data_IF_609374086563
#
_entry.id   IF_609374086563
#
_cell.length_a   1.000
_cell.length_b   1.000
_cell.length_c   1.000
_cell.angle_alpha   90.00
_cell.angle_beta   90.00
_cell.angle_gamma   90.00
#
_symmetry.space_group_name_H-M   'P 1'
#
loop_
_entity.id
_entity.type
_entity.pdbx_description
1 polymer ?
2 non-polymer ?
3 non-polymer ?
4 non-polymer ?
5 non-polymer ?
6 water ?
#
# COMPACT_ATOMS: atom_id res chain seq x y z
N UNK A 4 -26.89 -11.67 -34.22
CA UNK A 4 -25.88 -10.58 -34.46
C UNK A 4 -25.60 -9.75 -33.19
N UNK A 5 -26.62 -9.53 -32.35
CA UNK A 5 -26.46 -8.77 -31.10
C UNK A 5 -25.51 -9.47 -30.12
N UNK A 6 -25.65 -10.79 -29.95
CA UNK A 6 -24.79 -11.58 -29.04
C UNK A 6 -23.35 -11.74 -29.55
N UNK A 7 -23.18 -11.95 -30.86
CA UNK A 7 -21.85 -11.98 -31.52
C UNK A 7 -21.18 -10.58 -31.54
N UNK A 8 -21.99 -9.52 -31.56
CA UNK A 8 -21.48 -8.15 -31.40
C UNK A 8 -20.97 -7.92 -29.97
N UNK A 9 -21.77 -8.32 -28.97
CA UNK A 9 -21.39 -8.15 -27.58
C UNK A 9 -20.07 -8.85 -27.29
N UNK A 10 -19.88 -10.07 -27.81
CA UNK A 10 -18.73 -10.89 -27.43
C UNK A 10 -17.40 -10.21 -27.75
N UNK A 11 -17.30 -9.58 -28.92
CA UNK A 11 -16.13 -8.79 -29.31
C UNK A 11 -15.92 -7.59 -28.39
N UNK A 12 -16.99 -6.93 -27.97
CA UNK A 12 -16.87 -5.82 -27.03
C UNK A 12 -16.34 -6.32 -25.69
N UNK A 13 -16.84 -7.46 -25.23
CA UNK A 13 -16.39 -8.02 -23.98
C UNK A 13 -14.89 -8.28 -24.04
N UNK A 14 -14.47 -9.00 -25.07
CA UNK A 14 -13.06 -9.27 -25.34
C UNK A 14 -12.17 -7.99 -25.37
N UNK A 15 -12.70 -6.85 -25.80
CA UNK A 15 -11.94 -5.60 -25.77
C UNK A 15 -11.56 -5.18 -24.31
N UNK A 16 -12.35 -5.67 -23.32
CA UNK A 16 -12.13 -5.37 -21.90
C UNK A 16 -11.48 -6.47 -21.09
N UNK A 17 -10.92 -7.45 -21.77
CA UNK A 17 -10.27 -8.56 -21.11
C UNK A 17 -8.85 -8.71 -21.59
N UNK A 18 -7.91 -8.81 -20.65
CA UNK A 18 -6.56 -9.24 -20.91
C UNK A 18 -6.23 -10.31 -19.93
N UNK A 19 -5.64 -11.39 -20.43
CA UNK A 19 -5.26 -12.53 -19.61
C UNK A 19 -3.81 -12.90 -19.86
N UNK A 20 -3.11 -13.32 -18.82
CA UNK A 20 -1.74 -13.80 -18.98
C UNK A 20 -1.41 -14.84 -17.93
N UNK A 21 -0.63 -15.86 -18.31
CA UNK A 21 -0.16 -16.90 -17.36
C UNK A 21 1.09 -16.42 -16.58
N UNK A 22 0.90 -15.76 -15.45
CA UNK A 22 2.05 -15.15 -14.72
C UNK A 22 2.66 -16.03 -13.63
N UNK A 23 1.89 -16.92 -13.04
CA UNK A 23 2.39 -17.71 -11.91
C UNK A 23 2.70 -19.13 -12.31
N UNK A 24 3.91 -19.56 -12.00
CA UNK A 24 4.30 -20.92 -12.27
C UNK A 24 3.53 -21.85 -11.35
N UNK A 25 3.59 -23.14 -11.65
CA UNK A 25 3.04 -24.18 -10.79
C UNK A 25 3.66 -24.13 -9.40
N UNK A 26 4.98 -23.96 -9.33
CA UNK A 26 5.66 -23.81 -8.02
C UNK A 26 5.16 -22.57 -7.30
N UNK A 27 5.08 -21.44 -8.00
CA UNK A 27 4.53 -20.21 -7.37
C UNK A 27 3.08 -20.39 -6.91
N UNK A 28 2.28 -21.10 -7.70
CA UNK A 28 0.88 -21.37 -7.32
C UNK A 28 0.80 -22.20 -6.07
N UNK A 29 1.68 -23.19 -5.96
CA UNK A 29 1.70 -24.09 -4.81
C UNK A 29 2.00 -23.33 -3.53
N UNK A 30 3.00 -22.46 -3.55
CA UNK A 30 3.31 -21.60 -2.38
C UNK A 30 2.17 -20.70 -2.01
N UNK A 31 1.50 -20.12 -3.02
CA UNK A 31 0.38 -19.21 -2.75
C UNK A 31 -0.77 -20.01 -2.18
N UNK A 32 -1.00 -21.20 -2.72
CA UNK A 32 -2.08 -22.05 -2.21
C UNK A 32 -1.84 -22.44 -0.74
N UNK A 33 -0.58 -22.60 -0.36
CA UNK A 33 -0.30 -22.92 1.04
C UNK A 33 -0.64 -21.74 1.92
N UNK A 34 -0.38 -20.53 1.44
CA UNK A 34 -0.73 -19.30 2.14
C UNK A 34 -2.24 -19.07 2.24
N UNK A 35 -2.97 -19.42 1.19
CA UNK A 35 -4.41 -19.34 1.25
C UNK A 35 -4.96 -20.31 2.31
N UNK A 36 -4.44 -21.53 2.35
CA UNK A 36 -4.80 -22.49 3.44
C UNK A 36 -4.50 -21.93 4.86
N UNK A 37 -3.37 -21.22 5.03
CA UNK A 37 -3.03 -20.52 6.30
C UNK A 37 -4.10 -19.50 6.69
N UNK A 38 -4.55 -18.69 5.72
CA UNK A 38 -5.65 -17.77 5.95
C UNK A 38 -6.93 -18.49 6.44
N UNK A 39 -7.28 -19.57 5.76
CA UNK A 39 -8.48 -20.38 6.11
C UNK A 39 -8.30 -20.91 7.55
N UNK A 40 -7.11 -21.40 7.86
CA UNK A 40 -6.83 -21.91 9.19
C UNK A 40 -6.89 -20.78 10.26
N UNK A 41 -6.33 -19.60 9.95
CA UNK A 41 -6.42 -18.45 10.89
C UNK A 41 -7.81 -18.02 11.14
N UNK A 42 -8.66 -18.09 10.10
CA UNK A 42 -10.05 -17.71 10.25
C UNK A 42 -10.78 -18.66 11.19
N UNK A 43 -10.51 -19.93 11.05
CA UNK A 43 -11.12 -20.94 11.88
C UNK A 43 -10.64 -20.84 13.35
N UNK A 44 -9.44 -20.25 13.56
CA UNK A 44 -8.93 -19.89 14.91
C UNK A 44 -9.45 -18.55 15.46
N UNK A 45 -10.38 -17.92 14.77
CA UNK A 45 -10.98 -16.69 15.29
C UNK A 45 -9.99 -15.51 15.37
N UNK A 46 -8.95 -15.56 14.55
CA UNK A 46 -7.89 -14.54 14.52
C UNK A 46 -8.20 -13.30 13.66
N UNK A 47 -9.28 -13.32 12.87
CA UNK A 47 -9.59 -12.17 12.01
C UNK A 47 -10.76 -11.34 12.51
N UNK A 48 -10.75 -10.04 12.17
CA UNK A 48 -11.92 -9.19 12.45
C UNK A 48 -13.21 -9.75 11.79
N UNK A 49 -14.37 -9.51 12.42
CA UNK A 49 -15.66 -10.06 11.93
C UNK A 49 -15.94 -9.72 10.50
N UNK A 50 -15.61 -8.50 10.10
CA UNK A 50 -15.92 -8.05 8.72
C UNK A 50 -14.94 -8.58 7.68
N UNK A 51 -13.84 -9.16 8.14
CA UNK A 51 -12.86 -9.77 7.27
C UNK A 51 -13.35 -11.03 6.66
N UNK A 52 -14.08 -11.84 7.43
CA UNK A 52 -14.51 -13.15 6.94
C UNK A 52 -16.04 -13.23 6.71
N UNK A 53 -16.44 -13.59 5.50
CA UNK A 53 -17.83 -13.87 5.18
C UNK A 53 -17.98 -15.32 4.73
N UNK A 54 -18.54 -16.15 5.61
CA UNK A 54 -18.78 -17.55 5.32
C UNK A 54 -20.15 -17.73 4.72
N UNK A 55 -20.23 -18.45 3.62
CA UNK A 55 -21.48 -18.79 2.99
C UNK A 55 -21.35 -20.23 2.60
N UNK A 56 -22.49 -20.90 2.29
CA UNK A 56 -22.45 -22.35 2.00
C UNK A 56 -21.41 -22.88 1.03
N UNK A 57 -21.28 -22.36 -0.18
CA UNK A 57 -20.24 -22.96 -1.08
C UNK A 57 -19.15 -21.97 -1.50
N UNK A 58 -19.02 -20.90 -0.72
CA UNK A 58 -17.95 -19.89 -0.91
C UNK A 58 -17.67 -19.12 0.41
N UNK A 59 -16.39 -19.04 0.80
CA UNK A 59 -15.96 -18.07 1.81
C UNK A 59 -15.25 -16.91 1.11
N UNK A 60 -15.47 -15.70 1.61
CA UNK A 60 -14.80 -14.52 1.11
C UNK A 60 -13.98 -13.93 2.24
N UNK A 61 -12.73 -13.57 1.93
CA UNK A 61 -11.82 -12.94 2.94
C UNK A 61 -11.39 -11.56 2.39
N UNK A 62 -11.65 -10.53 3.18
CA UNK A 62 -11.51 -9.09 2.79
C UNK A 62 -10.29 -8.59 3.50
N UNK A 63 -9.31 -8.13 2.74
CA UNK A 63 -8.10 -7.51 3.32
C UNK A 63 -7.91 -6.14 2.68
N UNK A 64 -7.51 -5.18 3.53
CA UNK A 64 -7.29 -3.81 3.09
C UNK A 64 -8.54 -3.01 3.25
N UNK A 65 -9.52 -3.34 2.43
CA UNK A 65 -10.82 -2.72 2.43
C UNK A 65 -11.88 -3.82 2.25
N UNK A 66 -13.05 -3.62 2.82
CA UNK A 66 -14.16 -4.55 2.65
C UNK A 66 -15.43 -3.73 2.46
N UNK A 67 -16.49 -4.38 2.00
CA UNK A 67 -17.76 -3.71 1.77
C UNK A 67 -18.92 -4.64 2.12
N UNK A 68 -20.07 -4.02 2.36
CA UNK A 68 -21.34 -4.70 2.57
C UNK A 68 -21.98 -5.05 1.18
N UNK A 69 -22.78 -6.15 1.08
CA UNK A 69 -23.40 -6.58 -0.22
C UNK A 69 -24.64 -7.46 -0.02
N UNK A 77 -31.06 -0.65 -0.22
CA UNK A 77 -31.52 -1.57 -1.29
C UNK A 77 -30.41 -2.04 -2.23
N UNK A 78 -30.78 -2.63 -3.39
CA UNK A 78 -29.76 -3.15 -4.35
C UNK A 78 -28.81 -2.07 -4.92
N UNK A 79 -27.56 -2.48 -5.14
CA UNK A 79 -26.49 -1.60 -5.58
C UNK A 79 -26.10 -0.53 -4.57
N UNK A 80 -26.39 -0.76 -3.28
CA UNK A 80 -26.03 0.19 -2.23
C UNK A 80 -24.93 -0.38 -1.30
N UNK A 81 -23.99 -1.11 -1.88
CA UNK A 81 -22.78 -1.52 -1.21
C UNK A 81 -22.08 -0.28 -0.64
N UNK A 82 -21.50 -0.43 0.55
CA UNK A 82 -20.72 0.62 1.17
C UNK A 82 -19.42 0.02 1.68
N UNK A 83 -18.30 0.75 1.55
CA UNK A 83 -17.04 0.34 2.22
C UNK A 83 -17.18 0.38 3.76
N UNK A 84 -16.56 -0.58 4.44
CA UNK A 84 -16.40 -0.43 5.89
C UNK A 84 -15.44 0.74 6.17
N UNK A 85 -15.50 1.31 7.40
CA UNK A 85 -14.55 2.39 7.76
C UNK A 85 -13.12 1.93 7.60
N UNK A 86 -12.18 2.86 7.36
CA UNK A 86 -10.78 2.43 7.12
C UNK A 86 -10.30 1.70 8.34
N UNK A 87 -9.52 0.63 8.14
CA UNK A 87 -8.98 -0.16 9.26
C UNK A 87 -9.93 -1.16 9.93
N UNK A 88 -11.13 -1.34 9.38
CA UNK A 88 -12.13 -2.26 9.96
C UNK A 88 -11.77 -3.72 9.64
N UNK A 89 -11.40 -3.99 8.38
CA UNK A 89 -10.96 -5.33 7.98
C UNK A 89 -9.46 -5.49 8.25
N UNK A 90 -8.99 -6.71 8.23
CA UNK A 90 -7.56 -6.95 8.43
C UNK A 90 -6.75 -6.44 7.26
N UNK A 91 -5.48 -6.14 7.55
CA UNK A 91 -4.49 -5.69 6.57
C UNK A 91 -4.18 -6.74 5.53
N UNK A 92 -3.74 -6.28 4.36
CA UNK A 92 -3.27 -7.18 3.33
C UNK A 92 -2.04 -7.93 3.89
N UNK A 93 -2.06 -9.29 3.86
CA UNK A 93 -0.94 -10.03 4.40
C UNK A 93 0.35 -9.75 3.63
N UNK A 94 1.48 -9.87 4.32
CA UNK A 94 2.76 -9.66 3.67
C UNK A 94 2.91 -10.59 2.47
N UNK A 95 2.42 -11.84 2.60
CA UNK A 95 2.53 -12.77 1.49
C UNK A 95 1.74 -12.33 0.24
N UNK A 96 0.60 -11.67 0.41
CA UNK A 96 -0.11 -11.14 -0.75
C UNK A 96 0.70 -10.05 -1.47
N UNK A 97 1.22 -9.11 -0.72
CA UNK A 97 2.09 -8.06 -1.24
C UNK A 97 3.33 -8.63 -1.99
N UNK A 98 4.00 -9.59 -1.37
CA UNK A 98 5.31 -10.04 -1.87
C UNK A 98 5.23 -11.21 -2.87
N UNK A 99 4.25 -12.10 -2.73
CA UNK A 99 4.07 -13.17 -3.73
C UNK A 99 3.15 -12.83 -4.88
N UNK A 100 2.24 -11.90 -4.69
CA UNK A 100 1.19 -11.64 -5.70
C UNK A 100 1.28 -10.23 -6.26
N UNK A 101 1.11 -9.22 -5.42
CA UNK A 101 1.07 -7.83 -5.94
C UNK A 101 2.41 -7.51 -6.60
N UNK A 102 3.51 -7.91 -5.97
CA UNK A 102 4.82 -7.57 -6.49
C UNK A 102 4.99 -8.08 -7.93
N UNK A 103 4.57 -9.32 -8.17
CA UNK A 103 4.62 -9.90 -9.50
C UNK A 103 3.82 -9.09 -10.50
N UNK A 104 2.61 -8.68 -10.11
CA UNK A 104 1.77 -7.86 -10.99
C UNK A 104 2.44 -6.53 -11.32
N UNK A 105 2.98 -5.86 -10.31
CA UNK A 105 3.69 -4.57 -10.50
C UNK A 105 4.94 -4.78 -11.39
N UNK A 106 5.74 -5.80 -11.11
CA UNK A 106 6.95 -6.08 -11.97
C UNK A 106 6.61 -6.22 -13.45
N UNK A 107 5.53 -6.93 -13.74
CA UNK A 107 5.12 -7.21 -15.12
C UNK A 107 4.22 -6.16 -15.66
N UNK A 108 4.08 -5.04 -14.93
CA UNK A 108 3.42 -3.82 -15.42
C UNK A 108 1.91 -3.97 -15.64
N UNK A 109 1.31 -4.93 -14.95
CA UNK A 109 -0.14 -5.11 -15.05
C UNK A 109 -0.89 -3.95 -14.43
N UNK A 110 -0.40 -3.49 -13.28
CA UNK A 110 -0.92 -2.31 -12.58
C UNK A 110 0.29 -1.60 -11.95
N UNK A 111 0.16 -0.30 -11.64
CA UNK A 111 1.26 0.47 -11.01
C UNK A 111 1.51 0.11 -9.54
N UNK A 112 2.75 0.32 -9.09
CA UNK A 112 3.07 0.30 -7.68
C UNK A 112 2.10 1.20 -6.94
N UNK A 113 1.52 0.70 -5.85
CA UNK A 113 0.63 1.56 -5.04
C UNK A 113 -0.87 1.52 -5.46
N UNK A 114 -1.18 0.88 -6.59
CA UNK A 114 -2.57 0.77 -7.09
C UNK A 114 -3.41 -0.08 -6.12
N UNK A 115 -2.93 -1.24 -5.77
CA UNK A 115 -3.74 -2.19 -4.97
C UNK A 115 -3.87 -1.77 -3.50
N UNK A 116 -5.09 -1.51 -3.04
CA UNK A 116 -5.35 -1.35 -1.59
C UNK A 116 -6.45 -2.30 -1.03
N UNK A 117 -6.99 -3.14 -1.91
CA UNK A 117 -7.95 -4.16 -1.57
C UNK A 117 -7.52 -5.49 -2.14
N UNK A 118 -7.40 -6.52 -1.29
CA UNK A 118 -7.22 -7.89 -1.76
C UNK A 118 -8.33 -8.78 -1.16
N UNK A 119 -9.11 -9.41 -2.04
CA UNK A 119 -10.15 -10.28 -1.59
C UNK A 119 -9.79 -11.69 -2.05
N UNK A 120 -9.95 -12.65 -1.15
CA UNK A 120 -9.76 -14.03 -1.50
C UNK A 120 -11.13 -14.70 -1.48
N UNK A 121 -11.56 -15.26 -2.62
CA UNK A 121 -12.78 -16.11 -2.64
C UNK A 121 -12.38 -17.55 -2.71
N UNK A 122 -12.89 -18.38 -1.80
CA UNK A 122 -12.54 -19.80 -1.78
C UNK A 122 -13.78 -20.58 -2.01
N UNK A 123 -13.84 -21.27 -3.12
CA UNK A 123 -15.05 -21.94 -3.59
C UNK A 123 -15.05 -23.43 -3.32
N UNK A 124 -16.15 -23.92 -2.78
CA UNK A 124 -16.35 -25.39 -2.78
C UNK A 124 -16.72 -25.93 -4.15
N UNK A 125 -16.50 -27.25 -4.38
CA UNK A 125 -17.08 -27.88 -5.57
C UNK A 125 -18.60 -27.56 -5.65
N UNK A 126 -19.10 -27.20 -6.82
CA UNK A 126 -20.49 -26.83 -6.95
C UNK A 126 -20.73 -25.37 -6.65
N UNK A 127 -19.71 -24.67 -6.17
CA UNK A 127 -19.89 -23.24 -5.84
C UNK A 127 -20.07 -22.48 -7.13
N UNK A 128 -20.41 -21.20 -7.00
CA UNK A 128 -20.70 -20.38 -8.17
C UNK A 128 -20.71 -18.88 -7.81
N UNK A 129 -20.95 -18.07 -8.84
CA UNK A 129 -21.18 -16.66 -8.68
C UNK A 129 -22.45 -16.40 -9.44
N UNK A 130 -23.44 -15.83 -8.78
CA UNK A 130 -24.66 -15.43 -9.49
C UNK A 130 -24.44 -14.07 -10.19
N UNK A 131 -25.00 -13.90 -11.40
CA UNK A 131 -24.82 -12.72 -12.22
C UNK A 131 -24.54 -11.44 -11.40
N UNK A 132 -23.39 -10.80 -11.64
CA UNK A 132 -23.13 -9.51 -11.00
C UNK A 132 -22.13 -8.67 -11.76
N UNK A 133 -22.08 -7.40 -11.41
CA UNK A 133 -21.11 -6.45 -11.95
C UNK A 133 -20.22 -6.02 -10.78
N UNK A 134 -18.94 -5.96 -10.99
CA UNK A 134 -18.06 -5.44 -10.00
C UNK A 134 -18.52 -4.01 -9.64
N UNK A 135 -18.71 -3.72 -8.33
CA UNK A 135 -19.38 -2.48 -7.94
C UNK A 135 -18.59 -1.25 -8.30
N UNK A 136 -19.07 -0.58 -9.32
CA UNK A 136 -18.40 0.52 -9.94
C UNK A 136 -18.33 1.78 -9.07
N UNK A 137 -19.22 1.90 -8.10
CA UNK A 137 -19.15 2.99 -7.11
C UNK A 137 -18.14 2.77 -5.98
N UNK A 138 -17.60 1.54 -5.88
CA UNK A 138 -16.65 1.19 -4.83
C UNK A 138 -15.22 1.09 -5.40
N UNK A 139 -15.06 0.44 -6.56
CA UNK A 139 -13.73 0.17 -7.09
C UNK A 139 -13.42 0.88 -8.38
N UNK A 140 -12.16 1.29 -8.50
CA UNK A 140 -11.58 1.69 -9.76
C UNK A 140 -11.44 0.47 -10.72
N UNK A 141 -11.10 0.76 -11.98
CA UNK A 141 -10.72 -0.22 -12.96
C UNK A 141 -9.23 0.01 -13.29
N UNK A 142 -8.49 -1.02 -13.70
CA UNK A 142 -8.98 -2.37 -13.94
C UNK A 142 -9.12 -3.21 -12.64
N UNK A 143 -9.82 -4.32 -12.77
CA UNK A 143 -9.96 -5.32 -11.73
C UNK A 143 -9.04 -6.44 -12.13
N UNK A 144 -8.20 -6.86 -11.20
CA UNK A 144 -7.22 -7.95 -11.47
C UNK A 144 -7.58 -9.21 -10.64
N UNK A 145 -7.74 -10.33 -11.34
CA UNK A 145 -8.10 -11.64 -10.71
C UNK A 145 -7.04 -12.68 -11.02
N UNK A 146 -6.60 -13.39 -9.97
CA UNK A 146 -5.62 -14.44 -10.08
C UNK A 146 -6.16 -15.77 -9.51
N UNK A 147 -6.11 -16.81 -10.35
CA UNK A 147 -6.78 -18.12 -10.08
C UNK A 147 -5.85 -19.18 -9.51
N UNK A 148 -6.36 -19.93 -8.52
CA UNK A 148 -5.59 -20.96 -7.84
C UNK A 148 -6.38 -22.22 -7.64
N UNK A 149 -5.62 -23.28 -7.37
CA UNK A 149 -6.12 -24.66 -7.05
C UNK A 149 -6.56 -25.44 -8.29
N UNK A 150 -7.35 -24.83 -9.15
CA UNK A 150 -7.92 -25.55 -10.30
C UNK A 150 -8.37 -24.59 -11.40
N UNK A 151 -8.61 -25.17 -12.57
CA UNK A 151 -9.08 -24.43 -13.71
C UNK A 151 -10.60 -24.27 -13.68
N UNK A 152 -11.07 -23.14 -14.17
CA UNK A 152 -12.49 -22.91 -14.25
C UNK A 152 -12.80 -22.05 -15.47
N UNK A 153 -14.00 -21.47 -15.46
CA UNK A 153 -14.46 -20.62 -16.55
C UNK A 153 -15.28 -19.46 -15.98
N UNK A 154 -15.10 -18.27 -16.54
CA UNK A 154 -15.81 -17.08 -16.11
C UNK A 154 -16.75 -16.70 -17.24
N UNK A 155 -18.05 -16.64 -16.96
CA UNK A 155 -19.05 -16.32 -18.01
C UNK A 155 -19.43 -14.87 -18.01
N UNK A 156 -19.66 -14.32 -19.21
CA UNK A 156 -20.14 -12.97 -19.37
C UNK A 156 -21.47 -12.96 -20.07
N UNK A 157 -22.39 -12.13 -19.59
CA UNK A 157 -23.77 -12.08 -20.09
C UNK A 157 -24.57 -13.20 -19.51
N UNK A 158 -25.08 -12.97 -18.30
CA UNK A 158 -25.59 -14.07 -17.47
C UNK A 158 -27.16 -14.15 -17.37
N UNK A 159 -27.87 -13.53 -18.31
CA UNK A 159 -29.35 -13.67 -18.40
C UNK A 159 -29.79 -15.17 -18.33
N UNK A 160 -28.98 -16.07 -18.90
CA UNK A 160 -29.27 -17.54 -18.89
C UNK A 160 -29.49 -18.11 -17.50
N UNK A 161 -28.91 -17.48 -16.47
CA UNK A 161 -29.15 -17.89 -15.08
C UNK A 161 -30.53 -17.57 -14.57
N UNK A 162 -31.22 -16.64 -15.22
CA UNK A 162 -32.53 -16.20 -14.80
C UNK A 162 -33.64 -16.47 -15.81
N UNK A 163 -33.33 -16.52 -17.11
CA UNK A 163 -34.35 -16.79 -18.15
C UNK A 163 -33.96 -18.00 -19.02
N UNK A 164 -33.83 -19.16 -18.38
CA UNK A 164 -33.36 -20.43 -18.95
C UNK A 164 -34.18 -20.94 -20.13
N UNK A 165 -35.49 -20.68 -20.11
CA UNK A 165 -36.39 -21.10 -21.19
C UNK A 165 -36.12 -20.24 -22.40
N UNK A 166 -35.77 -18.97 -22.18
CA UNK A 166 -35.49 -18.02 -23.27
C UNK A 166 -34.05 -18.06 -23.82
N UNK A 167 -33.07 -18.34 -22.96
CA UNK A 167 -31.67 -18.38 -23.37
C UNK A 167 -30.91 -19.28 -22.43
N UNK A 168 -30.01 -20.09 -22.98
CA UNK A 168 -29.34 -21.16 -22.21
C UNK A 168 -27.84 -20.99 -22.07
N UNK A 169 -27.25 -20.07 -22.86
CA UNK A 169 -25.80 -19.92 -22.92
C UNK A 169 -25.41 -18.45 -22.57
N UNK A 170 -24.18 -18.27 -22.05
CA UNK A 170 -23.64 -16.92 -21.83
C UNK A 170 -23.25 -16.33 -23.17
N UNK A 171 -23.06 -15.02 -23.19
CA UNK A 171 -22.50 -14.34 -24.34
C UNK A 171 -21.09 -14.80 -24.61
N UNK A 172 -20.33 -15.05 -23.55
CA UNK A 172 -18.96 -15.53 -23.71
C UNK A 172 -18.54 -16.29 -22.46
N UNK A 173 -17.79 -17.38 -22.68
CA UNK A 173 -17.22 -18.16 -21.58
C UNK A 173 -15.71 -18.08 -21.67
N UNK A 174 -15.07 -17.67 -20.59
CA UNK A 174 -13.64 -17.38 -20.61
C UNK A 174 -12.91 -18.34 -19.72
N UNK A 175 -12.04 -19.17 -20.28
CA UNK A 175 -11.32 -20.02 -19.36
C UNK A 175 -10.47 -19.20 -18.40
N UNK A 176 -10.47 -19.63 -17.14
CA UNK A 176 -9.62 -19.06 -16.12
C UNK A 176 -8.84 -20.17 -15.43
N UNK A 177 -7.61 -20.34 -15.88
CA UNK A 177 -6.74 -21.42 -15.44
C UNK A 177 -5.90 -21.07 -14.21
N UNK A 178 -5.48 -22.10 -13.49
CA UNK A 178 -4.66 -21.96 -12.34
C UNK A 178 -3.38 -21.18 -12.70
N UNK A 179 -3.02 -20.17 -11.92
CA UNK A 179 -1.87 -19.30 -12.23
C UNK A 179 -2.08 -18.19 -13.29
N UNK A 180 -3.28 -18.12 -13.83
CA UNK A 180 -3.65 -17.06 -14.81
C UNK A 180 -4.11 -15.78 -14.11
N UNK A 181 -3.75 -14.65 -14.70
CA UNK A 181 -4.16 -13.34 -14.28
C UNK A 181 -5.15 -12.84 -15.31
N UNK A 182 -6.36 -12.50 -14.85
CA UNK A 182 -7.37 -11.86 -15.66
C UNK A 182 -7.58 -10.35 -15.29
N UNK A 183 -7.49 -9.49 -16.30
CA UNK A 183 -7.58 -8.04 -16.12
C UNK A 183 -8.88 -7.56 -16.81
N UNK A 184 -9.84 -7.08 -16.02
CA UNK A 184 -11.11 -6.60 -16.56
C UNK A 184 -11.18 -5.08 -16.52
N UNK A 185 -11.59 -4.51 -17.66
CA UNK A 185 -11.76 -3.07 -17.77
C UNK A 185 -12.92 -2.80 -18.74
N UNK A 186 -13.29 -1.53 -18.85
CA UNK A 186 -14.17 -1.06 -19.92
C UNK A 186 -15.47 -1.84 -20.02
N UNK A 187 -15.76 -2.34 -21.20
CA UNK A 187 -17.02 -3.04 -21.44
C UNK A 187 -17.20 -4.28 -20.54
N UNK A 188 -16.13 -5.05 -20.41
CA UNK A 188 -16.16 -6.31 -19.61
C UNK A 188 -16.44 -6.09 -18.10
N UNK A 189 -16.03 -4.92 -17.59
CA UNK A 189 -16.17 -4.55 -16.16
C UNK A 189 -17.41 -3.78 -15.86
N UNK A 190 -17.94 -3.02 -16.84
CA UNK A 190 -18.92 -1.99 -16.60
C UNK A 190 -20.23 -2.21 -17.35
N UNK A 191 -20.21 -2.92 -18.47
CA UNK A 191 -21.37 -2.92 -19.35
C UNK A 191 -21.99 -4.29 -19.51
N UNK A 192 -21.56 -5.25 -18.70
CA UNK A 192 -22.08 -6.63 -18.81
C UNK A 192 -21.85 -7.35 -17.49
N UNK A 193 -22.73 -8.30 -17.17
CA UNK A 193 -22.66 -9.06 -15.95
C UNK A 193 -21.70 -10.21 -16.15
N UNK A 194 -21.12 -10.71 -15.07
CA UNK A 194 -20.44 -11.98 -15.17
C UNK A 194 -20.86 -12.90 -14.05
N UNK A 195 -20.50 -14.16 -14.22
CA UNK A 195 -20.96 -15.19 -13.33
C UNK A 195 -20.09 -16.45 -13.52
N UNK A 196 -20.32 -17.44 -12.67
CA UNK A 196 -19.63 -18.71 -12.75
C UNK A 196 -20.66 -19.80 -12.55
N UNK A 197 -20.70 -20.73 -13.50
CA UNK A 197 -21.62 -21.84 -13.45
C UNK A 197 -21.07 -22.94 -12.53
N UNK A 198 -21.96 -23.51 -11.68
CA UNK A 198 -21.61 -24.64 -10.79
C UNK A 198 -20.83 -25.73 -11.49
N UNK A 199 -21.22 -26.01 -12.74
CA UNK A 199 -20.60 -26.99 -13.61
C UNK A 199 -19.14 -26.72 -13.93
N UNK A 200 -18.70 -25.48 -13.75
CA UNK A 200 -17.32 -25.10 -14.05
C UNK A 200 -16.45 -25.08 -12.81
N UNK A 201 -17.06 -25.34 -11.63
CA UNK A 201 -16.29 -25.56 -10.40
C UNK A 201 -16.54 -26.97 -9.91
N UNK A 202 -15.74 -27.89 -10.44
CA UNK A 202 -15.84 -29.35 -10.13
C UNK A 202 -15.00 -29.72 -8.91
N UNK A 203 -14.00 -28.89 -8.60
CA UNK A 203 -13.16 -29.10 -7.42
C UNK A 203 -12.84 -27.73 -6.84
N UNK A 204 -12.19 -27.73 -5.68
CA UNK A 204 -11.88 -26.49 -4.96
C UNK A 204 -11.21 -25.55 -5.91
N UNK A 205 -11.64 -24.31 -5.88
CA UNK A 205 -11.02 -23.26 -6.67
C UNK A 205 -10.97 -22.04 -5.79
N UNK A 206 -9.86 -21.32 -5.80
CA UNK A 206 -9.81 -20.06 -5.10
C UNK A 206 -9.34 -18.95 -6.04
N UNK A 207 -9.69 -17.69 -5.69
CA UNK A 207 -9.25 -16.54 -6.50
C UNK A 207 -8.84 -15.38 -5.58
N UNK A 208 -7.79 -14.67 -5.98
CA UNK A 208 -7.40 -13.46 -5.30
C UNK A 208 -7.74 -12.29 -6.24
N UNK A 209 -8.54 -11.34 -5.73
CA UNK A 209 -9.03 -10.16 -6.49
C UNK A 209 -8.30 -8.95 -5.93
N UNK A 210 -7.55 -8.28 -6.82
CA UNK A 210 -6.73 -7.13 -6.46
C UNK A 210 -7.36 -5.92 -7.08
N UNK A 211 -7.74 -4.97 -6.22
CA UNK A 211 -8.43 -3.76 -6.67
C UNK A 211 -8.00 -2.51 -5.92
N UNK A 212 -8.34 -1.37 -6.50
CA UNK A 212 -8.14 -0.08 -5.93
C UNK A 212 -9.51 0.54 -5.65
N UNK A 213 -9.77 0.91 -4.38
CA UNK A 213 -11.03 1.57 -4.03
C UNK A 213 -11.02 3.02 -4.51
N UNK A 214 -12.19 3.53 -4.84
CA UNK A 214 -12.27 4.92 -5.26
C UNK A 214 -12.16 5.83 -4.08
N UNK A 215 -11.50 6.97 -4.29
CA UNK A 215 -11.36 8.00 -3.25
C UNK A 215 -12.74 8.46 -2.75
N UNK A 216 -13.70 8.61 -3.67
CA UNK A 216 -15.08 9.04 -3.39
C UNK A 216 -16.06 7.89 -3.12
N UNK A 217 -15.56 6.67 -2.95
CA UNK A 217 -16.48 5.54 -2.67
C UNK A 217 -17.33 5.81 -1.42
N UNK A 218 -18.67 5.56 -1.48
CA UNK A 218 -19.53 5.62 -0.32
C UNK A 218 -19.05 4.68 0.77
N UNK A 219 -19.02 5.17 1.99
CA UNK A 219 -18.39 4.49 3.10
C UNK A 219 -19.23 4.67 4.34
N UNK A 220 -19.54 3.57 5.05
CA UNK A 220 -20.17 3.70 6.40
C UNK A 220 -19.22 4.48 7.33
N UNK A 221 -19.76 5.21 8.30
CA UNK A 221 -18.87 5.90 9.27
C UNK A 221 -18.56 5.09 10.53
N UNK A 222 -19.41 4.08 10.81
N UNK B 5 34.41 5.29 25.46
CA UNK B 5 33.00 5.34 25.00
C UNK B 5 32.95 5.77 23.53
N UNK B 6 33.59 6.90 23.25
CA UNK B 6 33.64 7.53 21.92
C UNK B 6 33.56 6.58 20.68
N UNK B 7 34.41 5.55 20.63
CA UNK B 7 34.65 4.77 19.39
C UNK B 7 33.89 3.46 19.29
N UNK B 8 33.56 2.85 20.42
CA UNK B 8 32.68 1.69 20.40
C UNK B 8 31.25 2.17 20.02
N UNK B 9 30.88 3.36 20.50
CA UNK B 9 29.55 3.93 20.25
C UNK B 9 29.40 4.23 18.82
N UNK B 10 30.43 4.82 18.20
CA UNK B 10 30.38 5.21 16.81
C UNK B 10 30.35 4.00 15.88
N UNK B 11 31.12 2.95 16.19
CA UNK B 11 30.95 1.65 15.51
C UNK B 11 29.51 1.11 15.62
N UNK B 12 28.94 1.14 16.83
CA UNK B 12 27.57 0.64 17.06
C UNK B 12 26.58 1.45 16.20
N UNK B 13 26.74 2.76 16.19
CA UNK B 13 25.90 3.64 15.37
C UNK B 13 26.04 3.25 13.91
N UNK B 14 27.28 3.15 13.42
CA UNK B 14 27.53 2.77 12.00
C UNK B 14 26.94 1.40 11.64
N UNK B 15 26.82 0.48 12.60
CA UNK B 15 26.14 -0.79 12.34
C UNK B 15 24.63 -0.67 11.99
N UNK B 16 23.99 0.45 12.37
CA UNK B 16 22.56 0.65 12.09
C UNK B 16 22.27 1.63 10.96
N UNK B 17 23.29 1.91 10.16
CA UNK B 17 23.19 2.86 9.08
C UNK B 17 23.66 2.17 7.78
N UNK B 18 22.79 2.15 6.78
CA UNK B 18 23.17 1.89 5.41
C UNK B 18 22.80 3.12 4.61
N UNK B 19 23.67 3.49 3.72
CA UNK B 19 23.47 4.65 2.86
C UNK B 19 23.80 4.30 1.44
N UNK B 20 23.05 4.82 0.48
CA UNK B 20 23.32 4.55 -0.91
C UNK B 20 22.79 5.64 -1.80
N UNK B 21 23.56 5.94 -2.86
CA UNK B 21 23.14 6.87 -3.91
C UNK B 21 22.22 6.08 -4.80
N UNK B 22 20.93 6.39 -4.80
CA UNK B 22 19.97 5.65 -5.63
C UNK B 22 19.30 6.48 -6.68
N UNK B 23 19.13 7.77 -6.45
CA UNK B 23 18.39 8.58 -7.37
C UNK B 23 19.33 9.45 -8.21
N UNK B 24 19.15 9.44 -9.53
CA UNK B 24 19.96 10.24 -10.43
C UNK B 24 19.52 11.71 -10.35
N UNK B 25 20.32 12.60 -10.93
CA UNK B 25 19.98 14.03 -10.88
C UNK B 25 18.66 14.30 -11.51
N UNK B 26 18.43 13.68 -12.65
CA UNK B 26 17.17 13.86 -13.33
C UNK B 26 16.00 13.27 -12.51
N UNK B 27 16.21 12.11 -11.91
CA UNK B 27 15.14 11.52 -11.03
C UNK B 27 14.87 12.45 -9.85
N UNK B 28 15.94 13.04 -9.27
CA UNK B 28 15.80 14.04 -8.23
C UNK B 28 15.00 15.26 -8.66
N UNK B 29 15.26 15.78 -9.86
CA UNK B 29 14.54 16.95 -10.37
C UNK B 29 13.05 16.69 -10.50
N UNK B 30 12.71 15.51 -10.98
CA UNK B 30 11.30 15.10 -11.12
C UNK B 30 10.63 15.02 -9.79
N UNK B 31 11.32 14.42 -8.82
CA UNK B 31 10.75 14.23 -7.48
C UNK B 31 10.59 15.63 -6.83
N UNK B 32 11.61 16.47 -6.99
CA UNK B 32 11.56 17.83 -6.46
C UNK B 32 10.41 18.65 -7.07
N UNK B 33 10.05 18.42 -8.33
CA UNK B 33 8.89 19.17 -8.87
C UNK B 33 7.60 18.67 -8.23
N UNK B 34 7.54 17.37 -7.92
CA UNK B 34 6.40 16.81 -7.20
C UNK B 34 6.30 17.31 -5.74
N UNK B 35 7.42 17.46 -5.06
CA UNK B 35 7.42 18.05 -3.73
C UNK B 35 6.87 19.47 -3.77
N UNK B 36 7.32 20.23 -4.75
CA UNK B 36 6.76 21.59 -4.98
C UNK B 36 5.27 21.57 -5.24
N UNK B 37 4.78 20.60 -5.99
CA UNK B 37 3.32 20.49 -6.21
C UNK B 37 2.56 20.19 -4.91
N UNK B 38 3.10 19.32 -4.06
CA UNK B 38 2.53 19.10 -2.70
C UNK B 38 2.46 20.42 -1.95
N UNK B 39 3.55 21.20 -1.96
CA UNK B 39 3.59 22.49 -1.22
C UNK B 39 2.49 23.44 -1.74
N UNK B 40 2.40 23.53 -3.07
CA UNK B 40 1.35 24.35 -3.73
C UNK B 40 -0.10 23.85 -3.41
N UNK B 41 -0.30 22.54 -3.43
CA UNK B 41 -1.61 21.97 -3.10
C UNK B 41 -2.01 22.26 -1.67
N UNK B 42 -1.06 22.23 -0.75
CA UNK B 42 -1.32 22.59 0.65
C UNK B 42 -1.73 24.07 0.79
N UNK B 43 -1.03 24.95 0.05
CA UNK B 43 -1.34 26.40 0.05
C UNK B 43 -2.74 26.72 -0.53
N UNK B 44 -3.18 25.84 -1.43
CA UNK B 44 -4.53 25.86 -1.98
C UNK B 44 -5.60 25.21 -1.07
N UNK B 45 -5.19 24.81 0.14
CA UNK B 45 -6.11 24.19 1.12
C UNK B 45 -6.75 22.87 0.68
N UNK B 46 -6.02 22.10 -0.14
CA UNK B 46 -6.55 20.85 -0.73
C UNK B 46 -6.30 19.60 0.14
N UNK B 47 -5.59 19.76 1.26
CA UNK B 47 -5.27 18.61 2.11
C UNK B 47 -6.07 18.66 3.39
N UNK B 48 -6.29 17.50 4.02
CA UNK B 48 -6.93 17.41 5.35
C UNK B 48 -6.09 18.17 6.45
N UNK B 49 -6.75 18.73 7.47
CA UNK B 49 -6.03 19.53 8.48
C UNK B 49 -4.82 18.79 9.06
N UNK B 50 -4.98 17.50 9.30
CA UNK B 50 -3.93 16.71 9.94
C UNK B 50 -2.80 16.29 9.02
N UNK B 51 -3.00 16.48 7.71
CA UNK B 51 -1.97 16.15 6.73
C UNK B 51 -0.79 17.10 6.79
N UNK B 52 -1.07 18.37 7.10
CA UNK B 52 -0.11 19.43 6.97
C UNK B 52 0.21 20.08 8.33
N UNK B 53 1.47 20.05 8.72
CA UNK B 53 1.94 20.71 9.95
C UNK B 53 2.92 21.83 9.58
N UNK B 54 2.46 23.06 9.68
CA UNK B 54 3.28 24.23 9.36
C UNK B 54 3.98 24.74 10.61
N UNK B 55 5.28 24.95 10.51
CA UNK B 55 6.08 25.52 11.64
C UNK B 55 7.07 26.45 11.01
N UNK B 56 7.65 27.38 11.75
CA UNK B 56 8.42 28.46 11.08
C UNK B 56 9.46 28.00 10.09
N UNK B 57 10.39 27.16 10.51
CA UNK B 57 11.46 26.74 9.60
C UNK B 57 11.34 25.30 9.05
N UNK B 58 10.19 24.66 9.27
CA UNK B 58 9.92 23.34 8.63
C UNK B 58 8.42 23.07 8.48
N UNK B 59 7.98 22.67 7.29
CA UNK B 59 6.63 22.08 7.14
C UNK B 59 6.75 20.56 7.04
N UNK B 60 5.79 19.86 7.65
CA UNK B 60 5.74 18.40 7.59
C UNK B 60 4.45 18.00 6.88
N UNK B 61 4.54 17.11 5.90
CA UNK B 61 3.35 16.59 5.19
C UNK B 61 3.23 15.08 5.45
N UNK B 62 2.10 14.69 6.05
CA UNK B 62 1.84 13.31 6.48
C UNK B 62 0.93 12.61 5.45
N UNK B 63 1.41 11.55 4.81
CA UNK B 63 0.59 10.77 3.91
C UNK B 63 0.52 9.31 4.35
N UNK B 64 -0.67 8.72 4.18
CA UNK B 64 -0.91 7.31 4.55
C UNK B 64 -1.31 7.28 6.00
N UNK B 65 -0.36 7.60 6.87
CA UNK B 65 -0.54 7.61 8.29
C UNK B 65 0.11 8.88 8.85
N UNK B 66 -0.49 9.44 9.89
CA UNK B 66 0.12 10.55 10.59
C UNK B 66 0.01 10.34 12.08
N UNK B 67 0.73 11.17 12.84
CA UNK B 67 0.61 11.16 14.29
C UNK B 67 0.62 12.56 14.85
N UNK B 68 0.24 12.66 16.11
CA UNK B 68 0.26 13.91 16.85
C UNK B 68 1.68 14.33 17.19
N UNK B 77 1.72 14.09 27.53
CA UNK B 77 3.12 14.36 27.89
C UNK B 77 4.14 13.74 26.93
N UNK B 78 5.45 13.84 27.29
CA UNK B 78 6.53 13.37 26.41
C UNK B 78 6.46 11.86 26.05
N UNK B 79 6.92 11.55 24.82
CA UNK B 79 6.82 10.21 24.19
C UNK B 79 5.41 9.67 24.01
N UNK B 80 4.41 10.55 23.99
CA UNK B 80 3.03 10.10 23.88
C UNK B 80 2.44 10.45 22.50
N UNK B 81 3.26 10.34 21.46
CA UNK B 81 2.74 10.31 20.09
C UNK B 81 1.65 9.23 19.92
N UNK B 82 0.59 9.59 19.19
CA UNK B 82 -0.53 8.71 18.88
C UNK B 82 -0.80 8.81 17.38
N UNK B 83 -1.04 7.69 16.71
CA UNK B 83 -1.45 7.75 15.32
C UNK B 83 -2.85 8.36 15.23
N UNK B 84 -3.09 9.17 14.21
CA UNK B 84 -4.45 9.56 13.92
C UNK B 84 -5.25 8.33 13.48
N UNK B 85 -6.59 8.38 13.55
CA UNK B 85 -7.42 7.25 13.07
C UNK B 85 -7.16 6.91 11.59
N UNK B 86 -7.34 5.61 11.18
CA UNK B 86 -6.99 5.30 9.77
C UNK B 86 -7.84 6.13 8.84
N UNK B 87 -7.25 6.53 7.73
CA UNK B 87 -7.95 7.37 6.73
C UNK B 87 -8.06 8.87 7.05
N UNK B 88 -7.46 9.31 8.14
CA UNK B 88 -7.56 10.70 8.57
C UNK B 88 -6.66 11.66 7.75
N UNK B 89 -5.42 11.25 7.47
CA UNK B 89 -4.51 12.05 6.64
C UNK B 89 -4.71 11.64 5.17
N UNK B 90 -4.20 12.43 4.25
CA UNK B 90 -4.33 12.11 2.87
C UNK B 90 -3.53 10.89 2.51
N UNK B 91 -3.94 10.26 1.43
CA UNK B 91 -3.30 9.06 0.92
C UNK B 91 -1.92 9.36 0.37
N UNK B 92 -1.05 8.37 0.40
CA UNK B 92 0.24 8.47 -0.29
C UNK B 92 0.01 8.77 -1.81
N UNK B 93 0.60 9.88 -2.33
CA UNK B 93 0.41 10.23 -3.76
C UNK B 93 0.93 9.16 -4.64
N UNK B 94 0.32 9.06 -5.82
CA UNK B 94 0.79 8.09 -6.81
C UNK B 94 2.26 8.30 -7.14
N UNK B 95 2.73 9.54 -7.17
CA UNK B 95 4.14 9.78 -7.55
C UNK B 95 5.12 9.27 -6.49
N UNK B 96 4.69 9.27 -5.24
CA UNK B 96 5.53 8.70 -4.21
C UNK B 96 5.64 7.21 -4.38
N UNK B 97 4.52 6.60 -4.65
CA UNK B 97 4.51 5.17 -4.93
C UNK B 97 5.41 4.82 -6.12
N UNK B 98 5.27 5.58 -7.20
CA UNK B 98 5.85 5.17 -8.47
C UNK B 98 7.28 5.70 -8.65
N UNK B 99 7.59 6.88 -8.10
CA UNK B 99 8.95 7.46 -8.26
C UNK B 99 9.90 7.11 -7.11
N UNK B 100 9.34 6.88 -5.91
CA UNK B 100 10.18 6.69 -4.73
C UNK B 100 10.08 5.29 -4.20
N UNK B 101 8.88 4.85 -3.83
CA UNK B 101 8.75 3.55 -3.18
C UNK B 101 9.14 2.44 -4.14
N UNK B 102 8.65 2.51 -5.36
CA UNK B 102 8.99 1.48 -6.32
C UNK B 102 10.51 1.28 -6.47
N UNK B 103 11.26 2.36 -6.44
CA UNK B 103 12.69 2.27 -6.66
C UNK B 103 13.35 1.56 -5.49
N UNK B 104 12.88 1.88 -4.30
CA UNK B 104 13.35 1.25 -3.10
C UNK B 104 13.06 -0.25 -3.12
N UNK B 105 11.86 -0.60 -3.59
CA UNK B 105 11.47 -2.02 -3.66
C UNK B 105 12.29 -2.75 -4.71
N UNK B 106 12.44 -2.17 -5.90
CA UNK B 106 13.24 -2.80 -6.98
C UNK B 106 14.66 -3.03 -6.53
N UNK B 107 15.20 -2.17 -5.68
CA UNK B 107 16.59 -2.31 -5.22
C UNK B 107 16.70 -3.04 -3.95
N UNK B 108 15.58 -3.64 -3.51
CA UNK B 108 15.54 -4.49 -2.36
C UNK B 108 15.96 -3.80 -1.04
N UNK B 109 15.69 -2.50 -0.94
CA UNK B 109 15.93 -1.79 0.32
C UNK B 109 14.88 -2.22 1.39
N UNK B 110 13.65 -2.44 0.94
CA UNK B 110 12.53 -2.85 1.80
C UNK B 110 11.61 -3.69 0.92
N UNK B 111 10.77 -4.54 1.55
CA UNK B 111 9.83 -5.34 0.76
C UNK B 111 8.64 -4.55 0.14
N UNK B 112 8.11 -5.06 -0.95
CA UNK B 112 6.83 -4.62 -1.42
C UNK B 112 5.82 -4.66 -0.24
N UNK B 113 5.04 -3.58 -0.09
CA UNK B 113 3.96 -3.55 0.90
C UNK B 113 4.42 -3.11 2.31
N UNK B 114 5.71 -2.93 2.50
CA UNK B 114 6.26 -2.43 3.79
C UNK B 114 5.82 -1.01 4.06
N UNK B 115 6.02 -0.12 3.09
CA UNK B 115 5.73 1.31 3.36
C UNK B 115 4.19 1.60 3.43
N UNK B 116 3.69 2.07 4.57
CA UNK B 116 2.33 2.64 4.61
C UNK B 116 2.30 4.07 5.16
N UNK B 117 3.47 4.63 5.44
CA UNK B 117 3.57 6.03 5.89
C UNK B 117 4.67 6.74 5.06
N UNK B 118 4.32 7.85 4.44
CA UNK B 118 5.32 8.72 3.80
C UNK B 118 5.18 10.10 4.36
N UNK B 119 6.27 10.61 4.92
CA UNK B 119 6.28 11.96 5.47
C UNK B 119 7.25 12.78 4.65
N UNK B 120 6.83 14.01 4.26
CA UNK B 120 7.74 14.93 3.61
C UNK B 120 8.07 16.05 4.59
N UNK B 121 9.36 16.23 4.91
CA UNK B 121 9.77 17.39 5.72
C UNK B 121 10.43 18.34 4.78
N UNK B 122 10.00 19.58 4.80
CA UNK B 122 10.54 20.59 3.89
C UNK B 122 11.13 21.67 4.72
N UNK B 123 12.43 21.74 4.74
CA UNK B 123 13.16 22.66 5.64
C UNK B 123 13.58 23.98 4.97
N UNK B 124 13.34 25.08 5.69
CA UNK B 124 13.92 26.34 5.29
C UNK B 124 15.39 26.37 5.66
N UNK B 125 16.15 27.26 4.99
CA UNK B 125 17.53 27.53 5.45
C UNK B 125 17.50 27.98 6.91
N UNK B 126 18.41 27.43 7.74
CA UNK B 126 18.41 27.66 9.20
C UNK B 126 17.52 26.68 9.97
N UNK B 127 16.76 25.86 9.25
CA UNK B 127 15.91 24.91 9.88
C UNK B 127 16.77 23.84 10.51
N UNK B 128 16.15 23.01 11.33
CA UNK B 128 16.88 21.97 12.04
C UNK B 128 15.95 20.88 12.54
N UNK B 129 16.57 19.87 13.15
CA UNK B 129 15.90 18.82 13.89
C UNK B 129 16.60 18.82 15.24
N UNK B 130 15.80 19.02 16.29
CA UNK B 130 16.25 18.94 17.66
C UNK B 130 16.33 17.44 18.02
N UNK B 131 17.28 17.09 18.91
CA UNK B 131 17.54 15.74 19.37
C UNK B 131 16.23 14.92 19.45
N UNK B 132 16.19 13.80 18.74
CA UNK B 132 15.05 12.89 18.90
C UNK B 132 15.35 11.48 18.41
N UNK B 133 14.45 10.59 18.78
CA UNK B 133 14.47 9.20 18.37
C UNK B 133 13.16 8.96 17.61
N UNK B 134 13.27 8.31 16.47
CA UNK B 134 12.08 7.99 15.72
C UNK B 134 11.12 7.19 16.69
N UNK B 135 9.85 7.61 16.82
CA UNK B 135 8.94 7.03 17.82
C UNK B 135 8.81 5.51 17.66
N UNK B 136 9.42 4.81 18.60
CA UNK B 136 9.58 3.39 18.52
C UNK B 136 8.27 2.63 18.79
N UNK B 137 7.29 3.30 19.39
CA UNK B 137 5.95 2.74 19.67
C UNK B 137 5.01 2.95 18.49
N UNK B 138 5.46 3.74 17.52
CA UNK B 138 4.63 4.03 16.35
C UNK B 138 5.13 3.28 15.12
N UNK B 139 6.45 3.30 14.88
CA UNK B 139 7.01 2.80 13.61
C UNK B 139 7.93 1.58 13.80
N UNK B 140 7.78 0.63 12.88
CA UNK B 140 8.67 -0.47 12.79
C UNK B 140 10.00 0.07 12.29
N UNK B 141 11.02 -0.79 12.29
CA UNK B 141 12.31 -0.50 11.67
C UNK B 141 12.46 -1.45 10.48
N UNK B 142 13.20 -1.08 9.46
CA UNK B 142 14.05 0.10 9.41
C UNK B 142 13.24 1.36 9.02
N UNK B 143 13.86 2.52 9.18
CA UNK B 143 13.35 3.79 8.73
C UNK B 143 14.14 4.16 7.50
N UNK B 144 13.45 4.49 6.40
CA UNK B 144 14.10 4.87 5.15
C UNK B 144 13.89 6.36 4.88
N UNK B 145 14.99 7.07 4.67
CA UNK B 145 14.97 8.53 4.34
C UNK B 145 15.67 8.83 3.02
N UNK B 146 15.00 9.65 2.17
CA UNK B 146 15.54 10.04 0.87
C UNK B 146 15.62 11.56 0.80
N UNK B 147 16.82 12.09 0.52
CA UNK B 147 17.11 13.53 0.60
C UNK B 147 17.01 14.23 -0.74
N UNK B 148 16.48 15.47 -0.73
CA UNK B 148 16.27 16.25 -1.94
C UNK B 148 16.67 17.71 -1.76
N UNK B 149 16.84 18.36 -2.89
CA UNK B 149 17.17 19.81 -3.00
C UNK B 149 18.61 20.13 -2.69
N UNK B 150 19.18 19.56 -1.64
CA UNK B 150 20.52 19.94 -1.27
C UNK B 150 21.12 18.91 -0.32
N UNK B 151 22.44 19.00 -0.16
CA UNK B 151 23.20 18.16 0.72
C UNK B 151 23.12 18.68 2.12
N UNK B 152 23.19 17.77 3.07
CA UNK B 152 23.17 18.13 4.47
C UNK B 152 23.94 17.09 5.26
N UNK B 153 23.75 17.10 6.59
CA UNK B 153 24.40 16.16 7.48
C UNK B 153 23.48 15.82 8.67
N UNK B 154 23.49 14.57 9.08
CA UNK B 154 22.64 14.05 10.16
C UNK B 154 23.57 13.65 11.27
N UNK B 155 23.35 14.21 12.44
CA UNK B 155 24.20 13.95 13.63
C UNK B 155 23.54 12.94 14.55
N UNK B 156 24.38 12.12 15.20
CA UNK B 156 23.93 11.07 16.11
C UNK B 156 24.63 11.35 17.43
N UNK B 157 23.84 11.33 18.51
CA UNK B 157 24.34 11.65 19.85
C UNK B 157 24.26 13.16 20.07
N UNK B 158 23.11 13.64 20.42
CA UNK B 158 22.84 15.07 20.29
C UNK B 158 22.86 15.84 21.66
N UNK B 159 23.50 15.24 22.68
CA UNK B 159 23.71 15.92 23.98
C UNK B 159 24.26 17.37 23.75
N UNK B 160 25.15 17.54 22.74
CA UNK B 160 25.81 18.85 22.47
C UNK B 160 24.83 20.01 22.25
N UNK B 161 23.60 19.69 21.83
CA UNK B 161 22.56 20.70 21.62
C UNK B 161 22.00 21.25 22.91
N UNK B 162 22.19 20.54 24.04
CA UNK B 162 21.67 20.95 25.32
C UNK B 162 22.73 21.16 26.42
N UNK B 163 23.92 20.56 26.29
CA UNK B 163 25.02 20.77 27.26
C UNK B 163 26.29 21.23 26.56
N UNK B 164 26.22 22.37 25.85
CA UNK B 164 27.32 22.95 25.03
C UNK B 164 28.62 23.14 25.80
N UNK B 165 28.51 23.48 27.09
CA UNK B 165 29.66 23.71 27.96
C UNK B 165 30.39 22.37 28.12
N UNK B 166 29.65 21.33 28.48
CA UNK B 166 30.24 20.01 28.73
C UNK B 166 30.65 19.23 27.47
N UNK B 167 29.94 19.41 26.36
CA UNK B 167 30.33 18.77 25.08
C UNK B 167 29.81 19.53 23.89
N UNK B 168 30.61 19.54 22.79
CA UNK B 168 30.33 20.38 21.61
C UNK B 168 30.21 19.60 20.30
N UNK B 169 30.53 18.31 20.33
CA UNK B 169 30.47 17.49 19.13
C UNK B 169 29.48 16.30 19.29
N UNK B 170 28.85 15.89 18.16
CA UNK B 170 28.08 14.63 18.16
C UNK B 170 29.01 13.45 18.19
N UNK B 171 28.45 12.29 18.48
CA UNK B 171 29.14 11.03 18.42
C UNK B 171 29.57 10.78 16.97
N UNK B 172 28.69 11.08 16.03
CA UNK B 172 28.91 10.80 14.65
C UNK B 172 28.09 11.78 13.80
N UNK B 173 28.71 12.29 12.73
CA UNK B 173 28.04 13.14 11.77
C UNK B 173 28.11 12.45 10.40
N UNK B 174 26.96 12.37 9.71
CA UNK B 174 26.79 11.57 8.51
C UNK B 174 26.37 12.44 7.35
N UNK B 175 27.22 12.57 6.31
CA UNK B 175 26.73 13.30 5.13
C UNK B 175 25.48 12.65 4.55
N UNK B 176 24.52 13.47 4.20
CA UNK B 176 23.31 13.03 3.55
C UNK B 176 23.13 13.84 2.30
N UNK B 177 23.57 13.29 1.19
CA UNK B 177 23.54 14.03 -0.07
C UNK B 177 22.20 13.94 -0.78
N UNK B 178 21.96 14.90 -1.63
CA UNK B 178 20.84 14.90 -2.50
C UNK B 178 20.79 13.61 -3.33
N UNK B 179 19.62 12.98 -3.36
CA UNK B 179 19.43 11.67 -4.04
C UNK B 179 19.87 10.41 -3.30
N UNK B 180 20.33 10.57 -2.06
CA UNK B 180 20.83 9.47 -1.28
C UNK B 180 19.72 8.90 -0.39
N UNK B 181 19.82 7.61 -0.10
CA UNK B 181 18.89 6.89 0.69
C UNK B 181 19.64 6.51 1.96
N UNK B 182 19.05 6.82 3.11
CA UNK B 182 19.58 6.46 4.42
C UNK B 182 18.59 5.45 5.09
N UNK B 183 19.11 4.32 5.53
CA UNK B 183 18.34 3.29 6.19
C UNK B 183 18.81 3.16 7.64
N UNK B 184 17.94 3.50 8.58
CA UNK B 184 18.31 3.41 10.03
C UNK B 184 17.65 2.21 10.65
N UNK B 185 18.45 1.47 11.42
CA UNK B 185 17.96 0.30 12.14
C UNK B 185 18.74 0.11 13.43
N UNK B 186 18.31 -0.86 14.23
CA UNK B 186 19.10 -1.29 15.39
C UNK B 186 19.60 -0.15 16.28
N UNK B 187 20.91 -0.13 16.55
CA UNK B 187 21.47 0.87 17.47
C UNK B 187 21.20 2.34 17.02
N UNK B 188 21.36 2.61 15.73
CA UNK B 188 21.20 3.97 15.18
C UNK B 188 19.78 4.47 15.27
N UNK B 189 18.81 3.55 15.24
CA UNK B 189 17.36 3.88 15.30
C UNK B 189 16.75 3.91 16.69
N UNK B 190 17.31 3.10 17.61
CA UNK B 190 16.69 2.81 18.89
C UNK B 190 17.47 3.27 20.10
N UNK B 191 18.81 3.39 20.00
CA UNK B 191 19.63 3.55 21.18
C UNK B 191 20.45 4.81 21.20
N UNK B 192 20.13 5.76 20.32
CA UNK B 192 20.83 7.02 20.31
C UNK B 192 19.96 8.02 19.62
N UNK B 193 20.07 9.30 20.05
CA UNK B 193 19.32 10.40 19.44
C UNK B 193 19.98 10.86 18.15
N UNK B 194 19.21 11.50 17.28
CA UNK B 194 19.79 12.16 16.13
C UNK B 194 19.19 13.52 15.93
N UNK B 195 19.87 14.31 15.17
CA UNK B 195 19.48 15.71 15.04
C UNK B 195 20.13 16.30 13.78
N UNK B 196 19.72 17.50 13.39
CA UNK B 196 20.38 18.23 12.34
C UNK B 196 20.64 19.63 12.82
N UNK B 197 21.89 20.05 12.73
CA UNK B 197 22.30 21.38 13.12
C UNK B 197 21.89 22.39 12.05
N UNK B 198 21.41 23.58 12.48
CA UNK B 198 21.05 24.66 11.52
C UNK B 198 22.20 25.02 10.53
N UNK B 199 23.44 24.85 11.00
CA UNK B 199 24.62 25.05 10.18
C UNK B 199 24.75 24.09 9.02
N UNK B 200 24.03 22.96 9.07
CA UNK B 200 24.09 21.96 8.02
C UNK B 200 22.88 22.09 7.04
N UNK B 201 21.97 23.01 7.34
CA UNK B 201 20.88 23.40 6.43
C UNK B 201 21.04 24.85 6.06
N UNK B 202 21.89 25.10 5.06
CA UNK B 202 22.09 26.51 4.60
C UNK B 202 21.24 26.87 3.40
N UNK B 203 20.55 25.90 2.81
CA UNK B 203 19.53 26.21 1.77
C UNK B 203 18.39 25.21 1.94
N UNK B 204 17.33 25.40 1.18
CA UNK B 204 16.20 24.52 1.25
C UNK B 204 16.67 23.04 1.12
N UNK B 205 16.12 22.21 1.98
CA UNK B 205 16.39 20.79 1.96
C UNK B 205 15.07 20.10 2.26
N UNK B 206 14.76 19.03 1.56
CA UNK B 206 13.52 18.32 1.84
C UNK B 206 13.85 16.85 1.92
N UNK B 207 13.09 16.11 2.74
CA UNK B 207 13.33 14.69 2.87
C UNK B 207 12.01 13.94 2.89
N UNK B 208 12.01 12.75 2.28
CA UNK B 208 10.85 11.87 2.27
C UNK B 208 11.18 10.72 3.17
N UNK B 209 10.34 10.51 4.18
CA UNK B 209 10.56 9.47 5.19
C UNK B 209 9.55 8.34 4.94
N UNK B 210 10.06 7.15 4.65
CA UNK B 210 9.22 5.98 4.34
C UNK B 210 9.31 4.99 5.48
N UNK B 211 8.17 4.69 6.08
CA UNK B 211 8.12 3.83 7.22
C UNK B 211 6.89 2.93 7.22
N UNK B 212 6.94 1.91 8.08
CA UNK B 212 5.83 1.03 8.33
C UNK B 212 5.33 1.24 9.75
N UNK B 213 4.02 1.54 9.90
CA UNK B 213 3.47 1.71 11.25
C UNK B 213 3.33 0.31 11.94
N UNK B 214 3.46 0.27 13.23
CA UNK B 214 3.29 -0.98 13.96
C UNK B 214 1.80 -1.35 14.01
N UNK B 215 1.48 -2.63 13.85
CA UNK B 215 0.06 -3.06 13.97
C UNK B 215 -0.51 -2.62 15.31
N UNK B 216 0.29 -2.66 16.37
CA UNK B 216 -0.11 -2.34 17.75
C UNK B 216 0.17 -0.88 18.16
N UNK B 217 0.54 -0.01 17.20
CA UNK B 217 0.80 1.41 17.53
C UNK B 217 -0.44 2.02 18.22
N UNK B 218 -0.23 2.68 19.36
CA UNK B 218 -1.29 3.46 20.00
C UNK B 218 -1.88 4.49 19.06
N UNK B 219 -3.20 4.56 19.04
CA UNK B 219 -3.90 5.29 18.02
C UNK B 219 -5.09 6.03 18.62
N UNK B 220 -5.26 7.31 18.35
CA UNK B 220 -6.49 8.05 18.78
C UNK B 220 -7.74 7.34 18.26
N UNK B 221 -8.75 7.18 19.11
CA UNK B 221 -10.02 6.49 18.70
C UNK B 221 -11.13 7.51 18.48
X LIG C 1 -26.11 -4.87 -19.66
X LIG C 1 -25.65 -3.65 -19.02
X LIG C 1 -26.95 -5.74 -18.73
X LIG C 1 -26.20 -6.07 -17.55
X LIG C 1 -28.18 -4.95 -18.31
X LIG C 1 -29.10 -5.74 -17.53
X LIG D 1 -13.90 -12.45 -10.57
X LIG D 1 -14.81 -13.24 -10.24
X LIG D 1 -12.82 -12.83 -11.06
X LIG D 1 -14.10 -10.95 -10.35
X LIG D 1 -15.26 -10.62 -9.35
X LIG D 1 -16.46 -11.44 -9.57
X LIG D 1 -14.82 -10.89 -7.91
X LIG D 1 -15.84 -10.53 -6.82
X LIG D 1 -15.82 -11.20 -5.76
X LIG D 1 -16.64 -9.59 -6.98
X LIG D 1 -15.50 -9.10 -9.51
X LIG D 1 -16.57 -8.68 -9.94
X LIG D 1 -14.60 -8.29 -9.18
X LIG E 1 -15.20 -21.51 7.52
X LIG E 1 -13.73 -23.03 6.29
X LIG E 1 -13.54 -20.51 9.54
X LIG E 1 -12.42 -20.69 7.70
X LIG F 1 -20.50 -7.83 -6.88
X LIG G 1 -18.78 -13.07 -3.94
X LIG H 1 -13.79 -15.48 -9.85
X LIG I 1 -23.30 1.21 -8.35
X LIG J 1 -10.59 -6.11 0.12
X LIG K 1 -8.60 -5.33 -19.58
X LIG L 1 -23.94 -25.35 -14.34
X LIG M 1 -18.42 -22.44 -19.26
X LIG N 1 -11.98 0.77 -17.69
X LIG O 1 -28.13 -10.94 -9.47
X LIG P 1 -12.33 -15.11 17.99
X LIG Q 1 -2.07 -14.80 6.02
X LIG R 1 -6.29 -3.80 -19.24
X LIG S 1 -7.57 -0.89 -18.09
X LIG T 1 -18.03 -18.70 -25.44
X LIG U 1 -4.06 21.88 3.99
X LIG U 1 -4.01 22.16 2.56
X LIG U 1 -4.96 22.89 4.68
X LIG U 1 -4.48 24.22 4.41
X LIG U 1 -4.95 22.65 6.18
X LIG U 1 -3.68 23.02 6.77
X LIG V 1 15.62 11.74 9.37
X LIG V 1 16.13 11.42 8.29
X LIG V 1 15.82 12.88 9.86
X LIG V 1 14.75 10.71 10.12
X LIG V 1 13.70 11.31 11.10
X LIG V 1 14.27 12.36 11.91
X LIG V 1 12.52 11.97 10.38
X LIG V 1 11.31 12.41 11.24
X LIG V 1 11.05 11.86 12.35
X LIG V 1 10.57 13.31 10.79
X LIG V 1 13.18 10.11 11.93
X LIG V 1 12.65 9.14 11.35
X LIG V 1 13.27 10.11 13.17
X LIG W 1 0.73 26.13 2.68
X LIG W 1 4.39 26.96 2.53
X LIG W 1 2.38 24.85 2.05
X LIG W 1 3.51 29.35 5.20
X LIG X 1 10.08 16.76 12.56
X LIG Y 1 16.23 14.41 7.74
X LIG Z 1 30.00 8.84 24.02
X LIG AA 1 10.41 25.28 12.86
X LIG BA 1 7.83 13.39 23.35
X LIG CA 1 18.82 20.93 -6.43
X LIG DA 1 18.35 20.57 29.22
X LIG EA 1 2.92 9.42 7.22
X LIG FA 1 11.79 17.61 10.91
X LIG GA 1 -0.91 4.04 3.70
X LIG HA 1 -1.72 0.25 5.90
X LIG IA 1 -2.03 5.22 -1.61
X LIG JA 1 -4.66 8.57 8.97
X LIG KA 1 23.78 20.82 -2.31
X LIG LA 1 22.57 15.56 -6.99
#
# INVERSE_FOLDING_TARGET
GQQLQKEEEARKVKSGIRQMRLFSQDECAKIEARIDEVVSRAEKGLYNEHTVDRAPLRNKYFFGEGYTYGAQLQKRGPGQERLYPPGDVDEIPEWVHQLVIQKLVEHRVIPEGFVNSAVINDYQPGGCIVSHVDPIHIFERPIVSVSFFSDSALCFGCKFQFKPIRVSEPVLSLPVRRGSVTVLSGYAADEITHCIRPQDIKERRAVIILRKTRLDAPRLET
GQQLQKEEEARKVKSGIRQMRLFSQDECAKIEARIDEVVSRAEKGLYNEHTVDRAPLRNKYFFGEGYTYGAQLQKRGPGQERLYPPGDVDEIPEWVHQLVIQKLVEHRVIPEGFVNSAVINDYQPGGCIVSHVDPIHIFERPIVSVSFFSDSALCFGCKFQFKPIRVSEPVLSLPVRRGSVTVLSGYAADEITHCIRPQDIKERRAVIILRKTRLDAPRLET
GOL C1 O1 C2 O2 C3 O3
CIT C1 O1 O2 C2 C3 O7 C4 C5 O3 O4 C6 O5 O6
UNL N1 N2 N3 N4
UNX UNK
UNX UNK
UNX UNK
UNX UNK
UNX UNK
UNX UNK
UNX UNK
UNX UNK
UNX UNK
UNX UNK
UNX UNK
UNX UNK
UNX UNK
UNX UNK
UNX UNK
GOL C1 O1 C2 O2 C3 O3
CIT C1 O1 O2 C2 C3 O7 C4 C5 O3 O4 C6 O5 O6
UNL N1 N2 N3 N4
UNX UNK
UNX UNK
UNX UNK
UNX UNK
UNX UNK
UNX UNK
UNX UNK
UNX UNK
UNX UNK
UNX UNK
UNX UNK
UNX UNK
UNX UNK
UNX UNK
UNX UNK
#
